data_IF_860593844693
#
_entry.id   IF_860593844693
#
_cell.length_a   1.000
_cell.length_b   1.000
_cell.length_c   1.000
_cell.angle_alpha   90.00
_cell.angle_beta   90.00
_cell.angle_gamma   90.00
#
_symmetry.space_group_name_H-M   'P 1'
#
loop_
_entity.id
_entity.type
_entity.pdbx_description
1 polymer ?
#
# COMPACT_ATOMS: atom_id res chain seq x y z
N UNK A 1 10.18 -11.17 -24.04
CA UNK A 1 10.13 -11.31 -22.88
C UNK A 1 8.93 -12.15 -21.70
N UNK A 2 9.81 -13.74 -21.65
CA UNK A 2 8.36 -14.44 -21.25
C UNK A 2 8.32 -14.44 -19.53
N UNK A 3 7.22 -13.85 -19.39
CA UNK A 3 6.62 -14.02 -17.92
C UNK A 3 6.52 -15.05 -17.40
N UNK A 4 6.68 -15.66 -16.48
CA UNK A 4 6.27 -16.81 -15.56
C UNK A 4 5.90 -16.55 -14.12
N UNK A 5 4.87 -16.89 -13.79
CA UNK A 5 4.23 -17.26 -12.30
C UNK A 5 4.73 -17.93 -11.26
N UNK A 6 5.25 -17.76 -10.20
CA UNK A 6 5.60 -18.44 -9.07
C UNK A 6 3.90 -18.51 -7.63
N UNK A 7 4.04 -19.79 -6.90
CA UNK A 7 3.61 -19.55 -5.75
C UNK A 7 4.56 -20.18 -4.60
N UNK A 8 4.58 -19.95 -3.47
CA UNK A 8 5.51 -20.46 -2.53
C UNK A 8 4.84 -20.68 -1.07
N UNK A 9 4.62 -21.78 -0.66
CA UNK A 9 3.91 -22.40 0.15
C UNK A 9 4.36 -21.51 1.79
N UNK A 10 5.31 -21.53 2.17
CA UNK A 10 5.43 -20.98 3.23
C UNK A 10 7.03 -19.75 3.32
N UNK A 11 6.69 -18.70 3.38
CA UNK A 11 8.41 -18.32 3.13
C UNK A 11 8.97 -17.68 4.40
N UNK A 12 8.60 -18.51 5.75
CA UNK A 12 8.82 -18.71 7.28
C UNK A 12 10.43 -18.63 7.35
N UNK A 13 11.04 -18.26 7.61
CA UNK A 13 12.55 -18.39 8.32
C UNK A 13 13.05 -20.19 8.73
N UNK A 14 13.67 -20.70 8.75
CA UNK A 14 14.03 -21.85 9.13
C UNK A 14 13.29 -23.33 8.90
N UNK A 15 12.76 -23.42 7.94
CA UNK A 15 12.45 -24.21 7.10
C UNK A 15 12.75 -25.05 5.63
N UNK A 16 13.42 -26.05 5.53
CA UNK A 16 13.93 -26.32 4.35
C UNK A 16 13.04 -26.50 3.43
N UNK A 17 13.57 -26.35 2.11
CA UNK A 17 12.76 -26.58 0.82
C UNK A 17 11.44 -24.98 0.93
N UNK A 18 11.66 -24.37 0.68
CA UNK A 18 10.63 -23.93 -0.14
C UNK A 18 9.91 -24.12 -0.87
N UNK A 19 8.53 -24.88 -1.07
CA UNK A 19 7.65 -25.58 -2.10
C UNK A 19 8.03 -24.05 -3.13
N UNK A 20 8.90 -24.25 -4.17
CA UNK A 20 8.46 -23.05 -4.89
C UNK A 20 7.92 -23.76 -6.62
N UNK A 21 6.36 -23.43 -7.03
CA UNK A 21 6.03 -23.99 -7.94
C UNK A 21 5.36 -23.12 -9.49
N UNK A 22 6.22 -22.84 -10.57
CA UNK A 22 5.98 -21.80 -11.37
C UNK A 22 5.21 -22.95 -12.70
N UNK A 23 4.61 -21.77 -13.23
CA UNK A 23 3.18 -21.74 -13.81
C UNK A 23 3.25 -21.11 -15.47
N UNK A 24 3.39 -21.13 -16.69
CA UNK A 24 3.26 -20.65 -17.55
C UNK A 24 1.73 -19.69 -17.50
N UNK A 25 0.94 -19.66 -16.83
CA UNK A 25 -0.22 -18.85 -17.26
C UNK A 25 -0.74 -18.48 -15.28
N UNK A 26 -0.70 -17.17 -15.37
CA UNK A 26 -1.69 -16.76 -14.14
C UNK A 26 -2.46 -17.33 -13.52
N UNK A 27 -3.77 -17.77 -14.10
CA UNK A 27 -4.87 -18.18 -14.04
C UNK A 27 -4.54 -19.48 -13.00
N UNK A 28 -3.88 -20.74 -13.53
CA UNK A 28 -3.07 -21.49 -12.77
C UNK A 28 -2.04 -21.42 -11.73
N UNK A 29 -1.38 -20.66 -11.82
CA UNK A 29 -0.91 -20.00 -10.39
C UNK A 29 -1.71 -19.54 -9.12
N UNK A 30 -2.88 -18.93 -9.69
CA UNK A 30 -4.10 -18.41 -8.98
C UNK A 30 -4.71 -19.50 -8.34
N UNK A 31 -4.90 -20.46 -8.97
CA UNK A 31 -5.90 -21.88 -8.59
C UNK A 31 -4.92 -22.80 -7.89
N UNK A 32 -3.74 -22.99 -8.01
CA UNK A 32 -2.33 -23.26 -7.32
C UNK A 32 -2.44 -22.43 -5.87
N UNK A 33 -2.15 -21.41 -6.01
CA UNK A 33 -2.24 -20.79 -5.06
C UNK A 33 -3.04 -20.74 -4.01
N UNK A 34 -4.38 -20.79 -3.86
CA UNK A 34 -5.90 -20.99 -3.26
C UNK A 34 -5.70 -22.43 -2.59
N UNK A 35 -5.06 -23.81 -3.04
CA UNK A 35 -4.81 -24.61 -2.52
C UNK A 35 -3.91 -24.98 -1.03
N UNK A 36 -3.18 -23.62 -1.48
CA UNK A 36 -2.32 -23.58 -0.38
C UNK A 36 -2.53 -23.14 1.25
N UNK A 37 -2.05 -23.71 2.29
CA UNK A 37 -2.56 -23.61 3.37
C UNK A 37 -2.28 -21.78 4.10
N UNK A 38 -3.39 -21.34 4.91
CA UNK A 38 -3.35 -20.00 4.79
C UNK A 38 -2.68 -20.02 6.55
N UNK A 39 -1.97 -21.02 7.29
CA UNK A 39 -1.38 -20.62 8.51
C UNK A 39 -0.02 -20.13 9.01
N UNK A 40 1.01 -20.49 7.44
CA UNK A 40 1.91 -19.84 7.02
C UNK A 40 1.84 -18.62 6.03
N UNK A 41 2.87 -18.15 5.56
CA UNK A 41 3.39 -17.37 4.39
C UNK A 41 3.33 -17.65 3.01
N UNK A 42 1.88 -17.48 2.47
CA UNK A 42 1.82 -17.93 1.27
C UNK A 42 2.05 -16.78 0.29
N UNK A 43 2.69 -17.17 -1.02
CA UNK A 43 3.33 -15.84 -2.13
C UNK A 43 2.50 -16.37 -3.71
N UNK A 44 2.17 -15.39 -3.73
CA UNK A 44 1.74 -15.93 -5.46
C UNK A 44 2.54 -14.60 -6.08
N UNK A 45 3.82 -14.90 -6.93
CA UNK A 45 4.50 -13.88 -7.55
C UNK A 45 4.80 -13.71 -9.53
N UNK A 46 5.10 -13.66 -9.56
CA UNK A 46 5.86 -13.18 -11.24
C UNK A 46 7.09 -12.71 -11.13
N UNK A 47 7.45 -13.54 -11.99
CA UNK A 47 9.00 -13.35 -12.95
C UNK A 47 9.34 -13.08 -13.73
N UNK A 48 10.28 -12.42 -14.85
CA UNK A 48 10.93 -12.08 -15.68
C UNK A 48 12.46 -12.84 -15.32
N UNK A 49 13.42 -12.73 -16.65
CA UNK A 49 14.61 -13.48 -16.05
C UNK A 49 15.49 -12.57 -15.66
N UNK A 50 15.28 -11.24 -15.36
CA UNK A 50 15.66 -10.65 -14.51
C UNK A 50 15.24 -9.76 -12.76
N UNK A 51 13.98 -9.74 -12.61
CA UNK A 51 13.37 -9.48 -11.67
C UNK A 51 11.89 -10.53 -11.07
N UNK A 52 11.82 -10.94 -9.74
CA UNK A 52 10.79 -11.63 -9.35
C UNK A 52 10.13 -10.57 -8.53
N UNK A 53 8.46 -10.18 -8.39
CA UNK A 53 7.47 -9.49 -8.45
C UNK A 53 6.18 -10.30 -7.21
N UNK A 54 6.41 -9.80 -5.98
CA UNK A 54 5.38 -10.60 -5.44
C UNK A 54 4.32 -9.52 -5.70
N UNK A 55 3.04 -10.41 -6.03
CA UNK A 55 1.78 -10.10 -6.50
C UNK A 55 0.81 -10.06 -5.14
N UNK A 56 0.82 -11.04 -4.49
CA UNK A 56 -0.02 -11.01 -3.46
C UNK A 56 1.14 -12.05 -2.14
N UNK A 57 1.06 -11.58 -1.31
CA UNK A 57 1.29 -12.35 0.44
C UNK A 57 0.41 -12.49 1.51
N UNK A 58 0.49 -14.20 1.91
CA UNK A 58 -0.53 -14.05 3.14
C UNK A 58 0.34 -13.62 4.37
N UNK A 59 -0.05 -12.53 5.11
CA UNK A 59 0.07 -11.66 6.15
C UNK A 59 -0.58 -12.18 7.46
N UNK A 60 0.06 -12.52 8.72
CA UNK A 60 -1.19 -12.12 9.94
C UNK A 60 -1.45 -10.63 10.38
N UNK A 61 -2.40 -10.69 10.38
CA UNK A 61 -3.03 -9.02 10.69
C UNK A 61 -2.12 -8.98 12.37
N UNK A 62 -3.23 -9.93 12.91
CA UNK A 62 -3.00 -9.86 14.79
C UNK A 62 -2.06 -10.78 15.07
N UNK A 63 -1.30 -10.55 16.25
CA UNK A 63 -0.66 -11.48 16.97
C UNK A 63 -1.46 -12.27 17.44
N UNK A 64 -1.22 -13.86 17.26
CA UNK A 64 -2.20 -14.82 17.87
C UNK A 64 -3.01 -14.84 16.48
N UNK A 65 -3.18 -14.63 15.74
CA UNK A 65 -4.05 -14.69 14.70
C UNK A 65 -3.89 -16.68 13.89
N UNK A 66 -4.82 -17.25 13.45
CA UNK A 66 -4.53 -18.97 13.35
C UNK A 66 -4.52 -19.18 11.45
N UNK A 67 -5.40 -18.00 11.29
CA UNK A 67 -4.82 -17.55 9.84
C UNK A 67 -4.11 -16.47 9.44
N UNK A 68 -3.52 -16.30 7.95
CA UNK A 68 -3.20 -14.85 7.88
C UNK A 68 -4.36 -14.28 6.61
N UNK A 69 -4.04 -13.51 6.46
CA UNK A 69 -5.15 -12.11 5.23
C UNK A 69 -4.14 -12.34 3.88
N UNK A 70 -4.81 -12.31 2.79
CA UNK A 70 -4.00 -12.16 1.32
C UNK A 70 -3.91 -11.04 1.45
N UNK A 71 -2.60 -10.23 1.09
CA UNK A 71 -2.83 -8.90 0.75
C UNK A 71 -1.74 -8.69 -0.58
N UNK A 72 -2.16 -7.39 -0.92
CA UNK A 72 -1.47 -6.80 -2.57
C UNK A 72 0.16 -6.59 -2.01
N UNK A 73 0.94 -7.22 -2.38
CA UNK A 73 2.13 -6.89 -1.70
C UNK A 73 3.03 -5.92 -2.93
N UNK A 74 2.47 -5.75 -4.18
CA UNK A 74 3.18 -4.07 -4.51
C UNK A 74 2.04 -3.45 -4.92
N UNK A 75 2.05 -1.65 -4.43
CA UNK A 75 1.57 -1.04 -4.71
C UNK A 75 2.00 -0.33 -6.25
N UNK A 76 1.07 -0.78 -7.05
CA UNK A 76 1.12 -0.35 -9.01
C UNK A 76 0.68 0.69 -8.78
N UNK A 77 0.05 1.52 -8.20
CA UNK A 77 -0.71 2.69 -8.99
C UNK A 77 -0.18 4.04 -8.28
N UNK A 78 1.01 3.95 -7.54
CA UNK A 78 1.85 5.09 -7.25
C UNK A 78 3.35 4.88 -7.38
N UNK A 79 3.53 3.61 -7.59
CA UNK A 79 4.79 3.40 -8.41
C UNK A 79 5.13 4.19 -9.86
N UNK A 80 5.81 4.40 -10.06
CA UNK A 80 5.81 4.32 -11.57
C UNK A 80 6.61 3.10 -12.62
N UNK A 81 6.69 2.15 -11.16
CA UNK A 81 6.75 0.91 -11.92
C UNK A 81 6.17 0.45 -13.32
N UNK A 82 4.57 0.41 -12.83
CA UNK A 82 3.67 0.46 -14.07
C UNK A 82 3.73 1.18 -15.55
N UNK A 83 4.03 1.79 -15.63
CA UNK A 83 4.30 2.82 -16.66
C UNK A 83 6.04 1.98 -17.11
N UNK A 84 6.25 1.60 -16.57
CA UNK A 84 7.51 0.68 -17.28
C UNK A 84 7.51 -0.85 -17.25
N UNK A 85 6.27 -1.55 -16.68
CA UNK A 85 5.62 -2.83 -16.83
C UNK A 85 4.20 -2.87 -17.04
N UNK A 86 3.92 -3.21 -18.16
CA UNK A 86 2.38 -3.99 -18.37
C UNK A 86 2.39 -4.73 -18.43
N UNK A 87 3.20 -5.70 -18.38
CA UNK A 87 2.59 -6.79 -17.21
C UNK A 87 2.18 -7.82 -16.38
N UNK A 88 3.20 -6.97 -15.08
CA UNK A 88 3.03 -6.52 -14.11
C UNK A 88 1.50 -5.77 -13.91
N UNK A 89 1.35 -4.89 -14.46
CA UNK A 89 -0.20 -3.94 -14.08
C UNK A 89 -1.17 -4.63 -14.23
N UNK A 90 -0.90 -6.05 -15.40
CA UNK A 90 -2.19 -6.99 -15.62
C UNK A 90 -2.24 -7.85 -14.96
N UNK A 91 -1.11 -8.21 -14.18
CA UNK A 91 -1.56 -9.50 -12.82
C UNK A 91 -2.07 -9.15 -11.82
N UNK A 92 -1.85 -7.46 -11.59
CA UNK A 92 -1.90 -7.15 -10.05
C UNK A 92 -3.37 -6.89 -10.05
N UNK A 93 -3.84 -6.47 -11.52
CA UNK A 93 -5.36 -5.80 -11.65
C UNK A 93 -5.98 -7.67 -11.93
N UNK A 94 -5.29 -8.38 -12.11
CA UNK A 94 -6.58 -9.94 -12.06
C UNK A 94 -6.61 -10.62 -10.71
N UNK A 95 -5.25 -10.10 -10.01
CA UNK A 95 -5.13 -10.21 -8.71
C UNK A 95 -6.17 -10.06 -8.22
N UNK A 96 -6.47 -8.43 -8.11
CA UNK A 96 -7.89 -7.78 -7.33
C UNK A 96 -8.83 -8.29 -7.58
N UNK A 97 -9.23 -8.54 -9.06
CA UNK A 97 -10.37 -8.71 -8.96
C UNK A 97 -10.70 -10.20 -9.25
N UNK A 98 -9.54 -11.22 -8.80
CA UNK A 98 -9.97 -12.57 -8.47
C UNK A 98 -9.98 -13.44 -6.93
N UNK A 99 -8.73 -11.93 -6.11
CA UNK A 99 -8.53 -12.85 -5.40
C UNK A 99 -9.55 -11.43 -4.17
N UNK A 100 -9.89 -10.43 -4.95
CA UNK A 100 -10.08 -9.40 -3.52
C UNK A 100 -9.31 -9.52 -2.08
N UNK A 101 -7.88 -9.08 -2.48
CA UNK A 101 -7.35 -8.42 -1.40
C UNK A 101 -7.89 -7.07 -0.41
N UNK A 102 -8.11 -6.92 0.60
CA UNK A 102 -8.30 -5.95 1.17
C UNK A 102 -7.73 -4.83 1.54
N UNK A 103 -5.89 -5.79 1.78
CA UNK A 103 -5.10 -4.05 2.05
C UNK A 103 -3.93 -4.45 1.39
N UNK A 104 -2.68 -3.56 1.34
CA UNK A 104 -1.88 -3.44 0.52
C UNK A 104 -1.26 -3.24 1.77
N UNK A 105 0.13 -4.16 0.90
CA UNK A 105 1.18 -4.50 2.24
C UNK A 105 2.11 -2.86 1.50
N UNK A 106 2.26 -1.86 2.56
CA UNK A 106 3.59 -1.22 2.50
C UNK A 106 4.92 -1.65 3.24
N UNK A 107 5.90 -1.31 3.22
CA UNK A 107 7.26 -1.53 3.92
C UNK A 107 7.21 -1.37 5.59
N UNK A 108 6.29 -0.03 5.84
CA UNK A 108 6.29 -0.40 7.29
C UNK A 108 4.76 -0.15 7.45
N UNK A 109 3.71 -0.65 6.96
CA UNK A 109 2.27 -0.61 7.32
C UNK A 109 1.15 -1.44 5.81
N UNK A 110 0.30 -1.93 6.96
CA UNK A 110 -0.59 -2.01 6.07
C UNK A 110 -1.93 -1.46 5.97
N UNK A 111 -2.20 -0.79 4.88
CA UNK A 111 -3.12 -0.05 4.39
C UNK A 111 -4.23 -0.58 3.68
N UNK A 112 -5.49 0.10 3.84
CA UNK A 112 -6.69 -0.26 2.84
C UNK A 112 -6.31 -0.48 1.13
N UNK A 113 -6.64 -1.48 0.64
CA UNK A 113 -6.61 -0.73 -1.12
C UNK A 113 -7.28 0.73 -1.36
N UNK A 114 -6.56 1.47 -1.80
CA UNK A 114 -7.75 2.52 -2.67
C UNK A 114 -9.02 1.71 -3.30
N UNK A 115 -9.80 2.32 -2.79
CA UNK A 115 -11.44 2.38 -3.65
C UNK A 115 -11.56 3.11 -4.75
N UNK A 116 -10.85 4.35 -4.71
CA UNK A 116 -11.20 5.62 -5.29
C UNK A 116 -9.89 5.86 -6.60
N UNK A 117 -9.80 6.57 -7.31
CA UNK A 117 -8.55 6.90 -7.74
C UNK A 117 -8.68 8.81 -8.19
N UNK A 118 -9.85 9.25 -6.98
CA UNK A 118 -9.80 10.76 -7.08
C UNK A 118 -10.52 10.76 -5.50
N UNK A 119 -9.41 12.24 -4.92
CA UNK A 119 -9.86 13.05 -3.56
C UNK A 119 -11.71 13.00 -3.66
N UNK A 120 -12.14 12.62 -2.30
CA UNK A 120 -13.63 13.59 -2.51
C UNK A 120 -13.39 15.25 -2.54
N UNK A 121 -14.82 15.49 -2.64
CA UNK A 121 -14.77 16.79 -3.33
C UNK A 121 -14.40 17.96 -2.70
N UNK A 122 -14.53 17.86 -1.08
CA UNK A 122 -14.38 18.45 -0.01
C UNK A 122 -12.92 18.59 0.11
N UNK A 123 -12.17 17.82 -0.63
CA UNK A 123 -10.47 17.47 -0.26
C UNK A 123 -9.99 18.34 -0.95
N UNK A 124 -10.53 18.66 -2.28
CA UNK A 124 -10.18 19.00 -4.33
C UNK A 124 -9.47 20.54 -3.71
N UNK A 125 -9.95 21.46 -2.52
CA UNK A 125 -9.53 23.00 -2.18
C UNK A 125 -8.86 22.81 -1.38
N UNK A 126 -8.72 21.42 -0.61
CA UNK A 126 -7.38 21.32 0.77
C UNK A 126 -6.32 21.36 0.44
N UNK A 127 -5.26 21.23 1.18
CA UNK A 127 -3.93 21.11 1.32
C UNK A 127 -3.62 20.73 2.42
N UNK A 128 -2.49 20.01 2.72
CA UNK A 128 -1.50 19.61 4.15
C UNK A 128 -0.62 21.07 4.70
N UNK A 129 -1.21 20.91 5.76
CA UNK A 129 -0.56 21.70 6.43
C UNK A 129 1.52 21.31 6.23
N UNK A 130 2.06 22.67 5.86
CA UNK A 130 3.48 22.25 5.51
C UNK A 130 4.16 22.61 6.88
N UNK A 131 4.50 21.48 7.24
CA UNK A 131 5.69 21.47 8.18
C UNK A 131 7.11 22.40 7.74
N UNK A 132 8.00 22.28 8.98
CA UNK A 132 9.45 22.88 8.54
C UNK A 132 9.89 22.12 7.32
N UNK A 133 10.75 22.95 6.44
CA UNK A 133 11.15 22.21 5.02
C UNK A 133 10.27 21.84 4.35
N UNK A 134 9.10 21.37 4.48
CA UNK A 134 8.18 20.80 3.23
C UNK A 134 8.37 19.48 3.57
N UNK A 135 8.69 19.21 5.12
CA UNK A 135 8.09 17.46 5.92
C UNK A 135 6.19 17.59 5.97
N UNK A 136 5.98 17.34 5.48
CA UNK A 136 4.44 16.61 5.10
C UNK A 136 4.01 15.89 6.19
N UNK A 137 4.83 15.30 6.83
CA UNK A 137 4.79 13.91 7.63
C UNK A 137 4.31 14.47 8.81
N UNK A 138 5.00 16.21 9.18
CA UNK A 138 4.30 16.40 10.46
C UNK A 138 2.78 16.84 10.50
N UNK A 139 2.26 17.03 9.47
CA UNK A 139 1.09 17.29 9.46
C UNK A 139 0.24 16.04 10.12
N UNK A 140 0.67 14.82 9.98
CA UNK A 140 0.17 13.66 10.63
C UNK A 140 -0.05 13.63 12.26
N UNK A 141 -0.88 14.20 12.76
CA UNK A 141 -1.58 14.35 14.26
C UNK A 141 -1.65 12.91 15.47
N UNK A 142 -2.56 12.25 14.59
CA UNK A 142 -2.66 10.95 15.08
C UNK A 142 -2.93 9.77 13.79
N UNK A 143 -2.59 8.45 14.20
CA UNK A 143 -3.12 7.67 13.61
C UNK A 143 -3.32 6.50 13.75
N UNK A 144 -5.12 5.96 13.08
CA UNK A 144 -5.36 4.60 13.75
C UNK A 144 -4.93 3.78 13.51
N UNK A 145 -4.93 2.97 14.06
CA UNK A 145 -3.89 1.50 13.81
C UNK A 145 -5.09 0.62 14.75
N UNK A 146 -5.64 -0.13 13.73
CA UNK A 146 -6.46 -0.77 13.71
C UNK A 146 -6.30 -2.17 15.26
N UNK A 147 -7.18 -1.85 16.14
CA UNK A 147 -6.90 -3.07 17.55
C UNK A 147 -5.95 -1.60 18.56
N UNK A 148 -5.42 -1.24 17.89
CA UNK A 148 -4.69 -0.55 18.87
C UNK A 148 -4.97 1.49 19.36
N UNK A 149 -6.24 1.66 18.49
CA UNK A 149 -7.14 2.90 18.25
C UNK A 149 -6.39 4.05 17.78
N UNK A 150 -6.28 5.20 18.24
CA UNK A 150 -5.27 6.55 17.70
C UNK A 150 -4.55 6.47 18.40
N UNK A 151 -3.64 6.25 17.72
CA UNK A 151 -1.96 6.67 18.25
C UNK A 151 -0.99 7.67 17.64
N UNK A 152 -0.40 8.24 18.26
CA UNK A 152 0.85 9.51 18.03
C UNK A 152 1.68 8.68 16.75
N UNK A 153 2.20 9.67 15.75
CA UNK A 153 3.41 8.59 15.18
C UNK A 153 4.44 8.02 15.84
N UNK A 154 4.76 8.51 16.87
CA UNK A 154 6.11 7.90 17.31
C UNK A 154 5.56 6.77 18.05
N UNK A 155 4.28 6.52 18.63
CA UNK A 155 4.18 5.46 18.92
C UNK A 155 3.49 4.43 18.01
N UNK A 156 3.80 4.48 16.99
CA UNK A 156 2.90 3.78 15.61
C UNK A 156 4.67 3.08 15.48
N UNK A 157 5.42 4.05 15.46
CA UNK A 157 7.09 3.11 14.70
C UNK A 157 7.55 2.49 16.24
N UNK A 158 6.74 2.40 17.17
CA UNK A 158 7.08 1.55 18.46
C UNK A 158 6.59 0.34 18.59
N UNK A 159 5.25 -0.38 17.52
CA UNK A 159 4.78 -1.15 17.09
C UNK A 159 5.76 -2.53 16.83
N UNK A 160 5.52 -3.45 17.39
CA UNK A 160 6.26 -4.79 17.19
C UNK A 160 5.98 -5.56 16.13
N UNK A 161 4.58 -5.36 15.72
CA UNK A 161 3.91 -5.36 14.33
C UNK A 161 3.54 -4.92 13.36
N UNK A 162 3.42 -4.92 12.22
CA UNK A 162 3.44 -4.40 10.97
C UNK A 162 1.90 -3.81 11.71
N UNK A 163 2.22 -2.27 11.76
CA UNK A 163 0.63 -1.73 11.91
C UNK A 163 -0.48 -2.05 10.69
N UNK A 164 -1.38 -2.17 10.93
CA UNK A 164 -2.60 -1.67 10.06
C UNK A 164 -2.98 -0.96 10.28
N UNK A 165 -3.01 0.24 9.35
CA UNK A 165 -2.81 2.10 9.25
C UNK A 165 -4.51 1.65 8.58
N UNK A 166 -5.51 2.76 9.20
CA UNK A 166 -6.79 3.04 8.60
C UNK A 166 -7.45 4.10 8.41
N UNK A 167 -6.94 5.02 8.81
CA UNK A 167 -6.96 6.51 9.34
C UNK A 167 -5.88 7.55 9.56
N UNK A 168 -5.82 8.59 8.95
CA UNK A 168 -5.10 10.00 10.00
C UNK A 168 -6.30 10.95 10.13
N UNK A 169 -5.75 11.62 11.08
CA UNK A 169 -5.78 12.89 11.56
C UNK A 169 -4.72 13.37 11.25
N UNK A 170 -5.23 14.70 10.50
CA UNK A 170 -3.91 15.65 9.70
C UNK A 170 -4.68 17.17 10.12
N UNK A 171 -3.52 17.91 10.08
CA UNK A 171 -4.04 19.45 9.86
C UNK A 171 -3.73 19.62 8.42
N UNK A 172 -4.27 20.21 7.73
CA UNK A 172 -4.40 20.94 6.51
C UNK A 172 -4.94 22.37 6.58
N UNK A 173 -4.87 22.99 5.29
CA UNK A 173 -5.62 24.59 4.92
C UNK A 173 -5.94 24.32 4.04
N UNK A 174 -7.24 25.37 3.94
CA UNK A 174 -7.62 25.83 2.43
C UNK A 174 -6.52 26.77 1.61
N UNK A 175 -6.92 26.80 0.22
CA UNK A 175 -5.77 27.45 -0.34
C UNK A 175 -5.66 29.22 0.06
N UNK A 176 -6.84 29.30 1.09
CA UNK A 176 -6.83 31.06 1.03
C UNK A 176 -6.29 30.97 2.79
N UNK A 177 -5.85 29.53 3.29
CA UNK A 177 -4.91 29.84 4.57
C UNK A 177 -5.45 29.30 5.48
N UNK A 178 -6.66 29.17 5.09
CA UNK A 178 -7.44 28.54 6.94
C UNK A 178 -7.32 27.42 7.29
N UNK A 179 -7.19 27.40 8.38
CA UNK A 179 -6.76 25.97 9.06
C UNK A 179 -7.94 25.00 8.59
N UNK A 180 -7.58 24.05 8.63
CA UNK A 180 -8.40 22.58 8.63
C UNK A 180 -7.70 21.32 9.48
N UNK A 181 -8.77 20.66 10.19
CA UNK A 181 -8.68 19.23 10.84
C UNK A 181 -9.61 18.34 9.81
N UNK A 182 -8.50 17.59 9.12
CA UNK A 182 -8.98 16.36 8.39
C UNK A 182 -9.06 14.80 8.90
N UNK A 183 -10.05 14.00 8.82
CA UNK A 183 -9.83 12.64 8.73
C UNK A 183 -10.09 12.08 7.44
N UNK A 184 -8.32 11.33 6.86
CA UNK A 184 -8.22 10.77 5.92
C UNK A 184 -7.87 9.22 5.74
N UNK A 185 -8.36 8.50 5.50
CA UNK A 185 -7.37 7.17 4.44
C UNK A 185 -6.55 7.49 4.31
N UNK A 186 -5.55 6.21 4.49
CA UNK A 186 -3.76 6.32 3.85
C UNK A 186 -4.29 6.88 2.32
N UNK A 187 -5.05 6.65 1.77
CA UNK A 187 -4.70 6.87 0.22
C UNK A 187 -5.21 8.25 -0.15
N UNK A 188 -6.13 8.79 0.67
CA UNK A 188 -6.87 9.87 0.53
C UNK A 188 -5.59 11.19 0.96
N UNK A 189 -4.28 11.01 1.75
CA UNK A 189 -3.52 11.46 2.28
C UNK A 189 -2.48 11.69 1.44
N UNK A 190 -2.06 10.36 1.00
CA UNK A 190 -1.31 10.33 -0.18
C UNK A 190 -1.60 11.19 -1.76
N UNK A 191 -3.01 11.21 -1.84
CA UNK A 191 -3.34 12.11 -3.29
C UNK A 191 -3.28 13.79 -2.69
N UNK A 192 -3.65 13.66 -1.28
CA UNK A 192 -3.69 15.27 -0.85
C UNK A 192 -2.14 16.01 -0.84
N UNK A 193 -1.53 14.69 -0.65
CA UNK A 193 0.13 15.11 -0.21
C UNK A 193 0.48 15.44 -1.92
N UNK A 194 0.51 14.57 -3.13
CA UNK A 194 0.94 14.87 -4.36
C UNK A 194 0.23 16.59 -4.67
N UNK A 195 -1.28 16.53 -4.63
CA UNK A 195 -2.12 17.60 -4.74
C UNK A 195 -0.85 19.39 -3.91
N UNK A 196 -0.59 18.85 -2.91
CA UNK A 196 -0.24 20.05 -2.14
C UNK A 196 1.04 20.17 -2.55
N UNK A 197 1.96 19.51 -2.83
CA UNK A 197 3.55 19.50 -3.48
C UNK A 197 3.09 19.90 -5.05
N UNK A 198 2.25 19.79 -5.53
CA UNK A 198 2.19 20.45 -6.64
C UNK A 198 1.74 22.04 -7.12
N UNK A 199 0.92 22.21 -6.19
CA UNK A 199 0.41 23.51 -5.80
C UNK A 199 1.71 24.30 -5.50
N UNK A 200 2.56 24.33 -4.29
CA UNK A 200 3.42 25.24 -4.18
C UNK A 200 4.75 24.87 -5.23
N UNK A 201 4.61 23.73 -5.99
CA UNK A 201 5.62 24.07 -6.85
C UNK A 201 5.26 25.08 -8.10
N UNK A 202 4.29 24.92 -8.53
CA UNK A 202 3.64 25.66 -9.71
C UNK A 202 3.58 27.33 -9.02
N UNK A 203 3.40 27.38 -7.52
CA UNK A 203 3.33 29.16 -6.91
C UNK A 203 4.77 29.25 -7.68
N UNK A 204 6.14 28.41 -6.91
CA UNK A 204 7.32 29.23 -7.22
C UNK A 204 7.53 29.27 -8.60
N UNK A 205 6.93 28.52 -9.11
CA UNK A 205 7.87 29.21 -11.32
C UNK A 205 6.41 30.43 -11.39
N UNK A 206 5.87 30.83 -10.66
CA UNK A 206 4.94 32.33 -11.00
C UNK A 206 5.89 32.90 -10.32
N UNK A 207 6.05 33.09 -9.36
CA UNK A 207 6.82 33.81 -8.67
C UNK A 207 8.33 34.32 -9.24
N UNK A 208 9.01 33.46 -9.46
CA UNK A 208 10.05 33.81 -10.90
C UNK A 208 10.05 33.97 -11.80
N UNK A 209 8.89 34.60 -12.59
CA UNK A 209 8.68 35.00 -13.65
C UNK A 209 8.47 36.58 -13.52
#
# INVERSE_FOLDING_TARGET
MCMTYYTVDDLRPGRPGWDVRQFSALAEAITHYRTLPMDGVRVLGMADDAHAYELIRCVRLFLGDAQGEDVLAADYRRSGLTKKNAALKNALDVCLEVLHPRFLLEPERLVPVPHRRKLREELREALLWQGYEGNYDSAIRTVFVEGAGWLSPQDVKKQRQLPLVLRYRVDGMSKDGAYLSLELEPWEYDLLLEQTKNHYKNKEKRNTK
#
